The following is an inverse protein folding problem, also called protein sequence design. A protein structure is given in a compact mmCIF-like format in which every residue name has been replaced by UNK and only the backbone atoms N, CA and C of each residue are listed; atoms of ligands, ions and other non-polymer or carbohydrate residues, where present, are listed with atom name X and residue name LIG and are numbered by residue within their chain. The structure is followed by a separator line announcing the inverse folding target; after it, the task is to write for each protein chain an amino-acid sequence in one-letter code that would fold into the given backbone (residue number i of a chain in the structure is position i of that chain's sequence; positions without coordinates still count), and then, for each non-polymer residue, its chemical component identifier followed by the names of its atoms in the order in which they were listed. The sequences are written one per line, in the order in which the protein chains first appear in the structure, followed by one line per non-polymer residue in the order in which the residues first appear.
data_IF_142134094432
#
_entry.id   IF_142134094432
#
_cell.length_a   1.000
_cell.length_b   1.000
_cell.length_c   1.000
_cell.angle_alpha   90.00
_cell.angle_beta   90.00
_cell.angle_gamma   90.00
#
_symmetry.space_group_name_H-M   'P 1'
#
loop_
_entity.id
_entity.type
_entity.pdbx_description
1 polymer ?
#
# COMPACT_ATOMS: atom_id res chain seq x y z
N UNK A 1 -10.42 -24.20 -1.08
CA UNK A 1 -9.93 -23.05 -1.08
C UNK A 1 -8.77 -22.47 -1.06
N UNK A 2 -8.04 -21.71 -1.68
CA UNK A 2 -6.46 -21.85 -2.23
C UNK A 2 -6.81 -19.96 -1.60
N UNK A 3 -5.65 -19.35 -1.24
CA UNK A 3 -5.71 -18.44 -0.45
C UNK A 3 -3.96 -17.96 -0.91
N UNK A 4 -3.39 -17.30 -1.78
CA UNK A 4 -2.56 -16.73 -2.06
C UNK A 4 -2.30 -15.39 -1.94
N UNK A 5 -1.00 -14.43 -1.45
CA UNK A 5 -0.50 -13.58 -1.19
C UNK A 5 1.14 -13.43 -1.51
N UNK A 6 1.40 -11.79 -1.36
CA UNK A 6 2.41 -11.66 -1.60
C UNK A 6 3.12 -10.23 -0.30
N UNK A 7 4.15 -10.29 0.24
CA UNK A 7 4.59 -8.83 0.65
C UNK A 7 4.73 -7.84 -0.56
N UNK A 8 4.13 -7.13 -0.98
CA UNK A 8 4.70 -5.90 -1.60
C UNK A 8 6.17 -5.36 -1.90
N UNK A 9 6.60 -5.14 -2.55
CA UNK A 9 8.11 -4.49 -2.45
C UNK A 9 7.86 -2.92 -1.29
N UNK A 10 9.20 -3.07 -0.91
CA UNK A 10 9.08 -2.35 0.82
C UNK A 10 8.41 -2.93 1.93
N UNK A 11 7.63 -3.75 1.74
CA UNK A 11 7.28 -4.50 3.23
C UNK A 11 7.31 -5.85 3.16
N UNK A 12 6.99 -6.13 4.30
CA UNK A 12 7.17 -7.30 5.41
C UNK A 12 8.49 -8.06 4.70
N UNK A 13 8.21 -9.19 4.19
CA UNK A 13 9.61 -10.36 3.95
C UNK A 13 10.18 -9.90 2.38
N UNK A 14 9.63 -8.98 1.90
CA UNK A 14 9.94 -8.47 0.79
C UNK A 14 11.51 -7.71 0.28
N UNK A 15 11.28 -7.09 1.62
CA UNK A 15 11.95 -6.11 2.23
C UNK A 15 13.72 -6.73 2.41
N UNK A 16 14.95 -6.68 1.91
CA UNK A 16 16.21 -7.74 1.77
C UNK A 16 16.57 -7.49 3.66
N UNK A 17 17.48 -8.11 4.19
CA UNK A 17 18.28 -7.23 5.43
C UNK A 17 19.21 -6.12 4.97
N UNK A 18 18.93 -4.78 5.51
CA UNK A 18 19.51 -3.86 5.88
C UNK A 18 18.56 -3.09 4.50
N UNK A 19 17.49 -3.73 4.29
CA UNK A 19 16.52 -2.65 2.93
C UNK A 19 16.49 -1.69 4.22
N UNK A 20 15.13 -1.18 3.24
CA UNK A 20 14.81 0.03 3.58
C UNK A 20 13.09 0.09 3.27
N UNK A 21 12.19 -0.40 4.64
CA UNK A 21 11.08 -0.53 4.59
C UNK A 21 10.01 0.97 4.23
N UNK A 22 9.45 0.51 3.21
CA UNK A 22 8.48 1.75 2.61
C UNK A 22 9.22 2.43 1.15
N UNK A 23 10.48 1.81 1.04
CA UNK A 23 11.06 1.60 -0.33
C UNK A 23 10.56 0.93 -1.25
N UNK A 24 9.53 1.46 -2.47
CA UNK A 24 9.47 0.25 -3.20
C UNK A 24 10.76 -0.40 -4.34
N UNK A 25 11.18 0.57 -5.52
CA UNK A 25 11.82 0.63 -6.11
C UNK A 25 12.28 1.79 -7.21
N UNK A 26 13.53 2.12 -7.52
CA UNK A 26 13.86 3.38 -8.41
C UNK A 26 12.73 3.95 -9.42
N UNK A 27 12.42 3.14 -10.54
CA UNK A 27 12.00 2.97 -11.57
C UNK A 27 10.80 2.45 -11.81
N UNK A 28 9.53 3.39 -11.84
CA UNK A 28 8.36 3.31 -12.05
C UNK A 28 7.53 2.42 -10.55
N UNK A 29 7.95 2.59 -9.89
CA UNK A 29 7.57 1.85 -8.24
C UNK A 29 6.06 1.22 -8.54
N UNK A 30 4.74 2.50 -8.70
CA UNK A 30 3.04 1.67 -9.00
C UNK A 30 3.04 0.76 -10.47
N UNK A 31 3.91 0.93 -11.19
CA UNK A 31 3.58 -0.03 -12.16
C UNK A 31 4.46 -1.19 -11.68
N UNK A 32 5.64 -1.05 -11.15
CA UNK A 32 5.92 -2.18 -10.65
C UNK A 32 5.64 -3.04 -9.74
N UNK A 33 4.50 -2.61 -8.45
CA UNK A 33 4.03 -3.41 -7.64
C UNK A 33 2.28 -3.66 -8.34
N UNK A 34 1.73 -3.31 -8.80
CA UNK A 34 0.68 -4.02 -10.12
C UNK A 34 1.53 -4.95 -10.77
N UNK A 35 2.04 -4.65 -11.80
CA UNK A 35 2.59 -6.20 -12.25
C UNK A 35 3.37 -7.59 -11.06
N UNK A 36 3.99 -6.78 -9.83
CA UNK A 36 4.17 -7.99 -9.24
C UNK A 36 2.94 -8.59 -9.15
N UNK A 37 1.82 -8.37 -8.30
CA UNK A 37 0.19 -9.12 -8.23
C UNK A 37 0.20 -9.77 -9.58
N UNK A 38 0.51 -9.28 -10.69
CA UNK A 38 0.14 -9.84 -11.88
C UNK A 38 1.00 -11.05 -12.10
N UNK A 39 2.61 -10.98 -11.61
CA UNK A 39 3.14 -12.34 -11.80
C UNK A 39 2.64 -13.42 -11.00
N UNK A 40 2.33 -12.94 -9.53
CA UNK A 40 1.52 -14.06 -8.44
C UNK A 40 0.51 -14.41 -8.93
N UNK A 41 -0.35 -13.81 -9.42
CA UNK A 41 -1.17 -14.71 -10.51
C UNK A 41 -1.34 -15.59 -11.42
N UNK A 42 -0.18 -15.18 -12.60
CA UNK A 42 0.03 -16.14 -13.52
C UNK A 42 0.72 -17.34 -12.63
N UNK A 43 1.43 -17.34 -11.56
CA UNK A 43 2.34 -18.19 -10.76
C UNK A 43 0.76 -19.16 -10.45
N UNK A 44 0.07 -18.74 -10.19
CA UNK A 44 -1.04 -19.23 -9.09
C UNK A 44 -1.87 -20.07 -10.05
N UNK A 45 -2.52 -19.59 -11.31
CA UNK A 45 -3.15 -19.96 -12.51
C UNK A 45 -2.16 -20.76 -12.89
N UNK A 46 -1.11 -21.00 -13.47
CA UNK A 46 -0.56 -21.96 -13.75
C UNK A 46 -0.38 -23.17 -13.14
N UNK A 47 -0.26 -23.18 -11.71
CA UNK A 47 -0.60 -24.34 -10.87
C UNK A 47 -1.82 -24.70 -10.46
N UNK A 48 -2.86 -23.77 -10.91
CA UNK A 48 -4.17 -23.94 -10.56
C UNK A 48 -5.21 -23.55 -11.47
N UNK A 49 -4.88 -24.09 -12.75
CA UNK A 49 -5.54 -23.52 -14.15
C UNK A 49 -7.35 -23.80 -14.37
N UNK A 50 -7.82 -24.31 -13.30
CA UNK A 50 -9.21 -24.75 -13.61
C UNK A 50 -10.35 -23.29 -12.28
N UNK A 51 -9.62 -23.37 -11.10
CA UNK A 51 -9.45 -22.30 -10.32
C UNK A 51 -9.94 -21.01 -10.32
N UNK A 52 -11.46 -20.52 -10.84
CA UNK A 52 -11.87 -19.61 -10.23
C UNK A 52 -10.94 -18.31 -9.40
N UNK A 53 -10.35 -17.14 -10.37
CA UNK A 53 -9.43 -16.49 -9.43
C UNK A 53 -10.14 -15.19 -9.17
N UNK A 54 -10.58 -14.87 -7.73
CA UNK A 54 -11.03 -14.08 -7.35
C UNK A 54 -9.76 -13.11 -6.45
N UNK A 55 -9.72 -11.73 -6.76
CA UNK A 55 -8.72 -10.82 -6.64
C UNK A 55 -9.18 -10.11 -5.02
N UNK A 56 -8.59 -9.82 -4.26
CA UNK A 56 -8.85 -8.83 -3.11
C UNK A 56 -8.02 -7.80 -2.47
N UNK A 57 -8.47 -6.41 -2.53
CA UNK A 57 -7.65 -5.14 -2.06
C UNK A 57 -7.83 -4.37 -0.96
N UNK A 58 -7.29 -4.28 0.24
CA UNK A 58 -7.51 -3.59 0.95
C UNK A 58 -6.92 -2.60 1.15
N UNK A 59 -7.16 -0.94 1.47
CA UNK A 59 -6.72 -0.28 1.74
C UNK A 59 -5.43 0.13 0.47
N UNK A 60 -4.49 0.58 0.76
CA UNK A 60 -3.43 0.54 -0.25
C UNK A 60 -3.56 -0.85 -1.40
N UNK A 61 -3.45 -1.84 -1.11
CA UNK A 61 -3.97 -2.86 -1.84
C UNK A 61 -4.79 -2.51 -2.27
N UNK A 62 -6.19 -2.00 -2.18
CA UNK A 62 -7.32 -1.58 -2.96
C UNK A 62 -6.40 -0.71 -4.13
N UNK A 63 -5.83 0.03 -3.79
CA UNK A 63 -5.68 0.77 -4.99
C UNK A 63 -4.87 0.22 -6.18
N UNK A 64 -3.97 -0.71 -5.50
CA UNK A 64 -3.21 -1.50 -6.59
C UNK A 64 -4.33 -2.82 -7.32
N UNK A 65 -5.41 -2.84 -6.43
CA UNK A 65 -6.19 -3.77 -7.22
C UNK A 65 -7.08 -3.39 -8.29
N UNK A 66 -7.85 -2.04 -7.57
CA UNK A 66 -8.41 -0.96 -9.40
C UNK A 66 -7.03 -0.76 -10.64
N UNK A 67 -5.86 -0.54 -9.67
CA UNK A 67 -4.85 0.05 -10.74
C UNK A 67 -4.38 -1.51 -11.63
N UNK A 68 -4.81 -2.86 -10.93
CA UNK A 68 -4.58 -4.08 -11.82
C UNK A 68 -5.62 -4.38 -12.77
N UNK A 69 -6.85 -4.31 -12.30
CA UNK A 69 -8.32 -4.14 -12.73
C UNK A 69 -8.31 -3.50 -14.20
N UNK A 70 -7.81 -2.68 -14.34
CA UNK A 70 -7.30 -1.86 -15.42
C UNK A 70 -6.57 -2.05 -16.61
N UNK A 71 -5.31 -2.73 -16.28
CA UNK A 71 -4.44 -3.07 -17.28
C UNK A 71 -4.30 -5.11 -17.42
N UNK A 72 -5.24 -5.56 -16.20
CA UNK A 72 -4.76 -6.95 -16.56
C UNK A 72 -5.87 -7.96 -15.80
N UNK A 73 -7.11 -6.98 -16.08
CA UNK A 73 -8.17 -7.79 -15.37
C UNK A 73 -8.76 -8.89 -16.15
N UNK A 74 -8.27 -9.54 -17.26
CA UNK A 74 -8.26 -10.58 -18.24
C UNK A 74 -7.95 -11.81 -17.27
N UNK A 75 -9.06 -12.41 -17.18
CA UNK A 75 -9.29 -13.89 -16.42
C UNK A 75 -9.16 -13.77 -14.57
N UNK A 76 -9.69 -12.70 -14.60
CA UNK A 76 -10.09 -12.00 -12.85
C UNK A 76 -11.56 -12.54 -13.09
N UNK A 77 -12.28 -13.37 -12.24
CA UNK A 77 -13.72 -13.81 -12.12
C UNK A 77 -14.56 -12.94 -10.91
N UNK A 78 -13.62 -12.38 -10.40
CA UNK A 78 -14.25 -11.48 -9.31
C UNK A 78 -13.00 -11.01 -8.61
N UNK A 79 -13.38 -9.43 -7.95
CA UNK A 79 -12.82 -8.39 -7.23
C UNK A 79 -13.62 -7.88 -6.14
N UNK A 80 -12.79 -7.84 -4.80
CA UNK A 80 -13.07 -7.65 -3.54
C UNK A 80 -12.64 -6.14 -3.34
N UNK A 81 -12.85 -5.09 -3.12
CA UNK A 81 -12.01 -4.17 -2.38
C UNK A 81 -12.86 -3.94 -1.40
N UNK A 82 -11.92 -2.93 -0.18
CA UNK A 82 -12.05 -2.92 1.55
C UNK A 82 -11.36 -1.98 1.57
N UNK A 83 -12.06 -0.71 2.13
CA UNK A 83 -11.27 0.21 2.67
C UNK A 83 -10.54 0.89 2.16
N UNK A 84 -11.23 1.25 0.66
CA UNK A 84 -10.58 2.03 -0.45
C UNK A 84 -11.17 3.89 -0.25
N UNK A 85 -10.46 4.77 -1.29
CA UNK A 85 -10.93 5.92 -0.98
C UNK A 85 -10.57 6.53 -2.73
N UNK A 86 -11.03 8.03 -2.81
CA UNK A 86 -10.53 8.53 -3.73
C UNK A 86 -10.17 10.20 -3.52
N UNK A 87 -9.29 10.59 -3.82
CA UNK A 87 -9.05 11.86 -3.53
C UNK A 87 -8.87 13.07 -4.61
N UNK A 88 -9.38 14.06 -4.36
CA UNK A 88 -9.10 14.95 -5.56
C UNK A 88 -7.87 15.14 -6.67
N UNK A 89 -8.14 15.34 -7.98
CA UNK A 89 -6.68 15.38 -8.65
C UNK A 89 -6.00 16.28 -8.16
N UNK A 90 -6.47 17.35 -7.56
CA UNK A 90 -6.05 18.60 -7.15
C UNK A 90 -4.63 18.46 -5.74
N UNK A 91 -5.55 17.78 -4.87
CA UNK A 91 -4.97 17.42 -3.98
C UNK A 91 -3.86 16.19 -3.95
N UNK A 92 -3.74 15.15 -5.06
CA UNK A 92 -3.10 14.37 -5.42
C UNK A 92 -1.30 15.23 -6.09
N UNK A 93 -1.78 16.06 -7.07
CA UNK A 93 -1.15 16.83 -7.96
C UNK A 93 -0.25 17.63 -6.87
N UNK A 94 -0.98 18.57 -5.64
CA UNK A 94 -0.25 19.05 -3.99
C UNK A 94 0.90 18.28 -3.27
N UNK A 95 0.27 16.68 -3.06
CA UNK A 95 0.75 15.50 -2.34
C UNK A 95 2.20 15.12 -3.42
N UNK A 96 2.18 15.06 -4.88
CA UNK A 96 3.02 15.09 -5.35
C UNK A 96 4.33 16.13 -5.16
N UNK A 97 3.75 17.10 -5.69
CA UNK A 97 4.64 18.18 -5.85
C UNK A 97 5.26 18.50 -4.17
N UNK A 98 4.85 18.40 -3.22
CA UNK A 98 5.18 18.01 -1.51
C UNK A 98 6.51 16.82 -1.42
N UNK A 99 5.94 15.30 -1.92
CA UNK A 99 7.16 14.63 -2.16
C UNK A 99 8.14 14.81 -3.36
N UNK A 100 7.58 15.35 -4.69
CA UNK A 100 9.16 15.52 -5.05
C UNK A 100 9.91 16.95 -4.62
N UNK A 101 9.59 17.78 -4.02
CA UNK A 101 10.24 18.70 -3.29
C UNK A 101 11.31 18.12 -1.98
N UNK A 102 10.70 17.19 -0.89
CA UNK A 102 11.38 16.07 -0.32
C UNK A 102 11.97 15.39 -1.12
N UNK A 103 12.06 14.75 -2.10
CA UNK A 103 12.69 14.19 -2.52
C UNK A 103 14.12 14.69 -3.35
N UNK A 104 14.03 15.99 -3.69
CA UNK A 104 15.04 16.75 -4.39
C UNK A 104 15.74 17.49 -3.32
N UNK A 105 15.36 17.59 -1.63
CA UNK A 105 16.49 18.28 -0.44
C UNK A 105 16.83 16.97 -0.13
N UNK A 106 16.15 15.39 -0.11
CA UNK A 106 16.30 14.98 1.52
C UNK A 106 16.59 13.00 0.44
N UNK A 107 16.59 13.06 -0.64
CA UNK A 107 16.54 12.09 -1.36
C UNK A 107 15.54 10.89 -1.41
N UNK A 108 15.02 9.87 -2.38
CA UNK A 108 13.89 9.27 -2.45
C UNK A 108 14.12 8.13 -1.46
N UNK A 109 15.36 7.64 -0.59
CA UNK A 109 14.79 6.67 0.18
C UNK A 109 14.78 7.33 1.85
N UNK A 110 14.44 8.82 1.63
CA UNK A 110 14.15 9.44 3.24
C UNK A 110 12.84 9.10 3.82
N UNK A 111 12.79 8.45 4.97
CA UNK A 111 11.93 8.50 5.46
C UNK A 111 10.67 9.41 6.03
N UNK A 112 9.76 9.91 6.10
CA UNK A 112 8.99 11.09 5.99
C UNK A 112 8.18 11.12 6.68
N UNK A 113 8.47 11.52 7.98
CA UNK A 113 6.94 11.46 9.26
C UNK A 113 6.39 13.14 8.53
N UNK A 114 7.03 13.85 7.92
CA UNK A 114 6.05 15.15 7.64
C UNK A 114 4.88 14.34 6.38
N UNK A 115 4.98 13.68 5.65
CA UNK A 115 4.53 13.60 4.78
C UNK A 115 2.56 12.43 4.93
N UNK A 116 3.77 11.57 6.30
CA UNK A 116 3.68 10.56 7.10
C UNK A 116 1.90 11.28 7.65
N UNK A 117 2.54 12.09 8.74
CA UNK A 117 1.29 12.95 9.37
C UNK A 117 0.35 13.72 8.50
N UNK A 118 0.78 14.40 7.01
CA UNK A 118 -0.08 15.03 6.69
C UNK A 118 -1.19 13.95 5.63
N UNK A 119 -0.65 12.66 5.73
CA UNK A 119 -1.92 11.25 5.06
C UNK A 119 -2.72 11.08 5.71
N UNK A 120 -1.79 10.92 7.14
CA UNK A 120 -2.85 9.60 8.12
C UNK A 120 -2.90 10.43 9.65
N UNK A 121 -2.09 11.70 9.96
CA UNK A 121 -2.55 12.35 11.28
C UNK A 121 -3.94 12.38 11.85
N UNK A 122 -4.73 12.29 10.61
CA UNK A 122 -6.00 13.11 11.16
C UNK A 122 -7.09 11.56 11.34
N UNK A 123 -6.59 10.52 10.78
CA UNK A 123 -7.46 9.51 10.78
C UNK A 123 -8.32 9.19 12.36
N UNK A 124 -7.78 9.10 13.60
CA UNK A 124 -8.21 9.13 14.70
C UNK A 124 -8.56 10.43 14.96
N UNK A 125 -9.02 11.48 14.15
CA UNK A 125 -9.58 12.83 14.93
C UNK A 125 -11.25 12.23 15.51
N UNK A 126 -12.11 11.36 14.87
CA UNK A 126 -13.33 11.11 15.46
C UNK A 126 -13.53 9.84 16.48
N UNK A 127 -12.33 9.58 17.18
CA UNK A 127 -12.20 9.00 18.11
C UNK A 127 -12.33 9.61 19.04
N UNK A 128 -12.77 9.69 20.14
CA UNK A 128 -12.74 10.72 21.71
C UNK A 128 -11.46 10.48 22.47
N UNK A 129 -11.19 9.74 22.76
CA UNK A 129 -10.09 9.01 23.41
C UNK A 129 -9.20 8.27 22.52
N UNK A 130 -8.61 8.38 21.93
CA UNK A 130 -7.61 7.37 20.76
C UNK A 130 -6.40 7.17 22.07
N UNK A 131 -6.26 5.53 22.27
CA UNK A 131 -5.14 4.66 23.49
C UNK A 131 -3.65 4.75 22.34
N UNK A 132 -4.09 5.10 20.94
CA UNK A 132 -2.35 4.65 20.26
C UNK A 132 -2.80 5.92 19.18
N UNK A 133 -1.66 6.07 18.20
CA UNK A 133 -1.94 6.52 16.63
C UNK A 133 -2.51 5.87 16.00
N UNK A 134 -3.04 4.60 16.01
CA UNK A 134 -3.29 3.86 15.20
C UNK A 134 -4.53 2.99 15.55
N UNK A 135 -5.50 3.70 16.29
CA UNK A 135 -6.84 2.99 16.89
C UNK A 135 -7.95 3.47 15.51
N UNK A 136 -8.08 4.22 14.77
CA UNK A 136 -8.68 3.91 13.35
C UNK A 136 -8.80 3.17 12.76
N UNK A 137 -7.57 1.92 13.03
CA UNK A 137 -7.42 0.89 12.11
C UNK A 137 -8.28 -0.65 12.40
N UNK A 138 -9.03 -0.37 14.07
CA UNK A 138 -9.79 -1.40 14.58
C UNK A 138 -10.72 -0.92 15.64
N UNK A 139 -11.64 -1.03 15.82
CA UNK A 139 -12.52 -0.87 17.05
C UNK A 139 -11.90 -2.12 18.16
N UNK A 140 -11.88 -3.20 17.75
CA UNK A 140 -11.06 -4.34 18.79
C UNK A 140 -9.48 -4.01 19.09
N UNK A 141 -9.39 -3.29 20.44
CA UNK A 141 -8.08 -2.77 20.57
C UNK A 141 -6.79 -4.31 20.78
N UNK A 142 -6.92 -5.40 20.45
CA UNK A 142 -6.05 -6.40 20.48
C UNK A 142 -5.65 -6.10 19.12
N UNK A 143 -6.81 -5.91 17.86
CA UNK A 143 -6.13 -6.05 16.66
C UNK A 143 -5.20 -4.76 16.70
N UNK A 144 -5.49 -3.17 17.05
CA UNK A 144 -4.72 -2.34 17.40
C UNK A 144 -2.86 -3.02 18.09
N UNK A 145 -3.12 -3.55 19.68
CA UNK A 145 -1.92 -4.08 19.91
C UNK A 145 -0.88 -4.92 19.09
N UNK A 146 -1.79 -5.77 18.41
CA UNK A 146 -0.73 -6.78 17.42
C UNK A 146 -0.37 -5.85 16.44
N UNK A 147 -0.91 -5.21 15.72
CA UNK A 147 -0.22 -4.38 14.54
C UNK A 147 1.06 -3.73 15.01
N UNK A 148 0.96 -2.98 16.40
CA UNK A 148 1.75 -2.06 16.76
C UNK A 148 3.04 -2.97 16.90
N UNK A 149 2.78 -4.13 17.75
CA UNK A 149 3.98 -5.41 18.27
C UNK A 149 4.67 -5.85 17.11
N UNK A 150 4.23 -5.58 15.50
CA UNK A 150 4.58 -6.46 15.05
C UNK A 150 5.72 -5.19 13.77
N UNK A 151 6.90 -6.37 13.96
CA UNK A 151 8.22 -4.86 13.07
C UNK A 151 8.00 -5.04 11.70
N UNK A 152 7.69 -5.41 11.43
CA UNK A 152 6.71 -5.88 9.70
C UNK A 152 5.68 -4.71 9.43
N UNK A 153 5.30 -4.28 10.65
CA UNK A 153 4.28 -3.69 10.49
C UNK A 153 4.06 -1.96 10.19
N UNK A 154 3.90 -1.12 11.04
CA UNK A 154 3.47 0.43 11.56
C UNK A 154 4.74 1.53 10.92
N UNK A 155 5.49 1.06 10.05
CA UNK A 155 6.97 2.13 9.49
C UNK A 155 6.14 3.02 8.62
N UNK A 156 6.80 4.04 8.50
CA UNK A 156 6.30 5.20 8.15
C UNK A 156 7.14 4.96 6.91
N UNK A 157 6.83 5.58 5.42
CA UNK A 157 6.89 5.08 4.36
C UNK A 157 8.07 5.97 3.95
N UNK A 158 9.14 5.69 2.80
CA UNK A 158 10.10 6.94 2.07
C UNK A 158 9.01 7.78 1.61
N UNK A 159 9.69 8.90 0.90
CA UNK A 159 9.83 9.71 -0.04
C UNK A 159 9.15 8.67 -1.37
N UNK A 160 9.66 7.98 -1.83
CA UNK A 160 9.66 6.82 -2.92
C UNK A 160 7.85 6.08 -2.47
N UNK A 161 7.42 5.81 -1.51
CA UNK A 161 7.08 4.95 -1.08
C UNK A 161 5.49 6.30 -0.75
N UNK A 162 5.78 7.28 -0.17
CA UNK A 162 4.42 7.96 -0.16
C UNK A 162 4.44 8.62 -1.92
N UNK A 163 4.93 8.67 -2.85
CA UNK A 163 5.22 9.23 -4.38
C UNK A 163 4.14 7.87 -5.30
N UNK A 164 4.46 6.43 -4.90
CA UNK A 164 3.79 5.66 -5.39
C UNK A 164 2.60 5.45 -4.81
N UNK A 165 2.08 5.41 -3.70
CA UNK A 165 1.01 5.64 -3.05
C UNK A 165 0.36 6.59 -3.23
N UNK A 166 0.91 7.97 -4.19
CA UNK A 166 -0.31 9.61 -4.48
C UNK A 166 -0.21 8.70 -6.20
N UNK A 167 0.30 7.96 -6.72
CA UNK A 167 -0.03 7.23 -8.21
C UNK A 167 -0.75 6.23 -8.36
N UNK A 168 -0.83 5.43 -7.16
CA UNK A 168 -1.91 4.48 -7.56
C UNK A 168 -3.17 4.91 -6.67
N UNK A 169 -3.65 5.64 -6.24
CA UNK A 169 -4.90 6.61 -5.67
C UNK A 169 -5.95 6.60 -6.92
N UNK A 170 -5.26 6.81 -7.95
CA UNK A 170 -5.47 7.51 -9.20
C UNK A 170 -6.41 6.61 -10.15
#
# INVERSE_FOLDING_TARGET
MLVTGEDHLGHGKSVAEGGTYGYFCEQDPATVVVRDVHRLKKITEESYPEVPYVILGHSMGSFITRNYLCRYGKGVDGAVIVGTGMQSGGLILCSKAMAGIQKLFCGSRHVSHFIDKAAFGNYNKRIDVPRTASDWLSRNPENVDRYIADELCGFTFTVNGFQTLFELIR
#
